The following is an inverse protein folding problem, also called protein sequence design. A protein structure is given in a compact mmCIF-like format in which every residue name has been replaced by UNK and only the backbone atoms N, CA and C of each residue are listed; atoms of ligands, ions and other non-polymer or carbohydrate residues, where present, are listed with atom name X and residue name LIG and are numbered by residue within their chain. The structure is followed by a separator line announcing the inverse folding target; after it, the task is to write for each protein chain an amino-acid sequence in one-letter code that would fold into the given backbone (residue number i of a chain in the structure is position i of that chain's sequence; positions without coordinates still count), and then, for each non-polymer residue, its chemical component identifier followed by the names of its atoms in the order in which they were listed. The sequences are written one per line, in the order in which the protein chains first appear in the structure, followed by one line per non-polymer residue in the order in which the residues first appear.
data_IF_810453085437
#
_entry.id   IF_810453085437
#
_cell.length_a   1.000
_cell.length_b   1.000
_cell.length_c   1.000
_cell.angle_alpha   90.00
_cell.angle_beta   90.00
_cell.angle_gamma   90.00
#
_symmetry.space_group_name_H-M   'P 1'
#
loop_
_entity.id
_entity.type
_entity.pdbx_description
1 polymer ?
#
# COMPACT_ATOMS: atom_id res chain seq x y z
N UNK A 1 4.53 7.32 23.34
CA UNK A 1 5.03 7.38 21.83
C UNK A 1 3.61 7.07 20.93
N UNK A 2 3.56 8.53 19.82
CA UNK A 2 2.54 8.31 19.51
C UNK A 2 2.58 7.97 18.22
N UNK A 3 1.19 6.99 17.86
CA UNK A 3 0.98 6.84 16.72
C UNK A 3 -0.11 7.30 16.38
N UNK A 4 -0.62 8.14 15.49
CA UNK A 4 -1.02 9.45 14.45
C UNK A 4 -2.35 8.37 13.96
N UNK A 5 -3.68 9.03 14.67
CA UNK A 5 -4.57 7.92 13.14
C UNK A 5 -4.89 9.47 12.10
N UNK A 6 -5.03 8.48 11.04
CA UNK A 6 -5.70 9.70 9.84
C UNK A 6 -7.60 10.26 10.55
N UNK A 7 -7.43 11.82 10.50
CA UNK A 7 -9.01 11.49 10.11
C UNK A 7 -9.60 11.46 8.82
N UNK A 8 -10.55 10.36 8.45
CA UNK A 8 -11.17 9.96 7.53
C UNK A 8 -11.67 10.86 6.36
N UNK A 9 -12.36 11.95 7.44
CA UNK A 9 -13.33 12.84 6.93
C UNK A 9 -13.11 13.71 6.40
N UNK A 10 -11.30 13.82 5.90
CA UNK A 10 -10.68 14.81 5.64
C UNK A 10 -10.63 14.15 3.56
N UNK A 11 -10.99 13.14 3.49
CA UNK A 11 -11.04 12.33 2.48
C UNK A 11 -12.32 12.13 1.47
N UNK A 12 -13.44 12.69 2.45
CA UNK A 12 -14.63 12.74 1.76
C UNK A 12 -14.75 13.88 0.13
N UNK A 13 -15.62 13.36 -0.48
CA UNK A 13 -15.73 13.95 -2.01
C UNK A 13 -14.52 14.41 -2.75
N UNK A 14 -13.45 12.88 -2.54
CA UNK A 14 -12.32 13.66 -3.53
C UNK A 14 -12.70 12.96 -5.19
N UNK A 15 -12.44 13.83 -5.78
CA UNK A 15 -12.85 13.66 -7.47
C UNK A 15 -11.98 12.33 -7.82
N UNK A 16 -12.80 11.48 -8.30
CA UNK A 16 -12.40 10.46 -9.04
C UNK A 16 -11.54 9.38 -8.08
N UNK A 17 -12.22 9.41 -6.69
CA UNK A 17 -11.66 8.14 -5.86
C UNK A 17 -13.27 7.72 -4.96
N UNK A 18 -13.39 6.78 -5.44
CA UNK A 18 -14.91 6.00 -4.93
C UNK A 18 -14.54 4.58 -4.70
N UNK A 19 -13.39 4.35 -4.00
CA UNK A 19 -12.96 2.84 -3.35
C UNK A 19 -13.60 3.13 -2.16
N UNK A 20 -13.70 1.55 -1.69
CA UNK A 20 -14.27 1.34 -0.32
C UNK A 20 -12.41 0.95 0.35
N UNK A 21 -12.72 1.26 1.45
CA UNK A 21 -11.41 1.43 2.15
C UNK A 21 -11.24 -0.08 3.18
N UNK A 22 -10.01 -0.14 3.32
CA UNK A 22 -9.55 -1.60 4.20
C UNK A 22 -8.30 -1.05 4.49
N UNK A 23 -8.13 -1.71 5.69
CA UNK A 23 -7.00 -1.73 6.66
C UNK A 23 -6.60 -2.77 7.18
N UNK A 24 -5.29 -2.98 7.00
CA UNK A 24 -4.23 -4.07 7.52
C UNK A 24 -3.58 -3.90 8.56
N UNK A 25 -3.37 -4.14 9.78
CA UNK A 25 -2.92 -3.64 10.67
C UNK A 25 -1.51 -4.51 10.71
N UNK A 26 -0.15 -4.15 10.24
CA UNK A 26 1.26 -4.38 10.53
C UNK A 26 1.78 -4.08 12.52
N UNK A 27 2.90 -4.59 12.37
CA UNK A 27 3.69 -4.65 13.95
C UNK A 27 4.63 -3.54 13.51
N UNK A 28 5.06 -2.98 14.43
CA UNK A 28 5.86 -2.03 14.15
C UNK A 28 7.62 -2.25 15.46
N UNK A 29 8.21 -1.92 15.71
CA UNK A 29 8.92 -1.47 17.19
C UNK A 29 7.99 -0.63 18.03
N UNK A 30 7.41 0.38 17.35
CA UNK A 30 6.69 1.69 17.63
C UNK A 30 5.09 0.90 17.98
N UNK A 31 4.73 -0.17 18.00
CA UNK A 31 3.54 -0.91 18.01
C UNK A 31 2.85 -0.75 16.70
N UNK A 32 1.88 -1.35 17.01
CA UNK A 32 0.88 -1.49 15.46
C UNK A 32 0.08 -0.33 14.75
N UNK A 33 0.20 -0.23 13.29
CA UNK A 33 -0.08 0.80 12.23
C UNK A 33 -1.14 0.03 11.70
N UNK A 34 -1.74 0.75 11.14
CA UNK A 34 -2.96 0.13 10.44
C UNK A 34 -2.69 1.07 9.01
N UNK A 35 -2.43 -0.32 7.94
CA UNK A 35 -2.46 0.41 6.57
C UNK A 35 -3.21 0.55 6.06
N UNK A 36 -3.77 1.58 5.40
CA UNK A 36 -5.38 1.62 3.88
C UNK A 36 -4.36 1.06 2.76
N UNK A 37 -5.59 0.24 1.83
CA UNK A 37 -5.77 0.26 1.20
C UNK A 37 -6.68 -0.30 0.22
N UNK A 38 -6.81 0.06 -1.05
CA UNK A 38 -7.95 -0.30 -1.99
C UNK A 38 -7.51 -1.63 -2.73
N UNK A 39 -8.27 -2.66 -3.07
CA UNK A 39 -8.76 -3.62 -3.16
C UNK A 39 -9.80 -4.13 -3.80
N UNK A 40 -9.62 -4.18 -5.08
CA UNK A 40 -10.22 -4.73 -6.02
C UNK A 40 -10.18 -5.93 -6.97
N UNK A 41 -11.59 -6.22 -7.34
CA UNK A 41 -11.32 -7.94 -8.20
C UNK A 41 -10.82 -8.90 -6.97
N UNK A 42 -11.26 -9.00 -5.94
CA UNK A 42 -10.61 -10.02 -5.47
C UNK A 42 -10.60 -11.50 -5.62
N UNK A 43 -11.51 -12.00 -6.47
CA UNK A 43 -12.04 -12.91 -7.17
C UNK A 43 -10.62 -13.55 -8.41
N UNK A 44 -10.18 -11.98 -8.52
CA UNK A 44 -8.90 -12.60 -9.51
C UNK A 44 -7.36 -12.96 -9.04
N UNK A 45 -6.92 -14.11 -9.61
CA UNK A 45 -5.82 -14.64 -9.35
C UNK A 45 -4.44 -13.62 -9.74
N UNK A 46 -4.22 -13.18 -10.92
CA UNK A 46 -3.36 -12.13 -11.20
C UNK A 46 -3.31 -10.95 -10.12
N UNK A 47 -2.49 -10.21 -9.62
CA UNK A 47 -2.01 -8.99 -8.45
C UNK A 47 -1.75 -7.90 -9.21
N UNK A 48 -2.74 -7.07 -9.84
CA UNK A 48 -1.37 -5.84 -9.42
C UNK A 48 -1.20 -5.07 -8.28
N UNK A 49 0.00 -4.54 -7.80
CA UNK A 49 -0.03 -4.14 -6.74
C UNK A 49 0.86 -2.52 -7.03
N UNK A 50 0.11 -1.55 -6.51
CA UNK A 50 0.59 -0.42 -6.93
C UNK A 50 1.26 0.75 -5.95
N UNK A 51 2.56 0.96 -5.91
CA UNK A 51 3.24 1.68 -4.82
C UNK A 51 3.65 2.58 -5.05
N UNK A 52 2.80 4.04 -4.16
CA UNK A 52 3.09 5.09 -4.64
C UNK A 52 4.28 5.63 -3.70
N UNK A 53 5.12 6.75 -4.07
CA UNK A 53 5.91 7.77 -3.39
C UNK A 53 5.40 8.85 -2.74
N UNK A 54 6.48 9.19 -2.32
CA UNK A 54 6.62 10.61 -1.36
C UNK A 54 6.57 11.83 -2.67
N UNK A 55 5.22 12.57 -2.24
CA UNK A 55 4.95 13.19 -0.99
C UNK A 55 3.18 12.36 -1.55
N UNK A 56 2.90 11.46 -2.11
CA UNK A 56 2.01 11.37 -2.41
C UNK A 56 0.99 9.91 -1.83
N UNK A 57 0.03 9.50 -2.34
CA UNK A 57 -0.72 8.28 -1.38
C UNK A 57 -1.37 7.43 -2.89
N UNK A 58 -2.35 6.99 -2.61
CA UNK A 58 -2.92 5.89 -3.89
C UNK A 58 -3.90 6.52 -4.83
N UNK A 59 -3.96 7.73 -4.53
CA UNK A 59 -5.09 8.77 -5.57
C UNK A 59 -3.92 8.94 -6.67
N UNK A 60 -2.78 9.01 -6.49
CA UNK A 60 -1.76 8.67 -7.80
C UNK A 60 -1.96 7.69 -8.59
N UNK A 61 -2.88 6.73 -8.60
CA UNK A 61 -3.31 5.52 -9.16
C UNK A 61 -3.95 5.30 -9.57
N UNK A 62 -5.11 6.47 -9.70
CA UNK A 62 -6.54 6.68 -9.67
C UNK A 62 -7.03 6.45 -11.05
N UNK A 63 -6.34 6.72 -11.82
CA UNK A 63 -6.51 6.35 -13.30
C UNK A 63 -6.19 5.07 -13.78
N UNK A 64 -5.79 4.23 -13.06
CA UNK A 64 -4.68 2.93 -13.56
C UNK A 64 -5.87 1.87 -12.86
N UNK A 65 -6.59 2.40 -11.78
CA UNK A 65 -7.28 1.03 -10.82
C UNK A 65 -8.35 0.38 -12.03
N UNK A 66 -9.47 1.11 -12.22
CA UNK A 66 -10.60 0.43 -13.13
C UNK A 66 -9.77 0.23 -14.45
N UNK A 67 -8.96 0.70 -15.32
CA UNK A 67 -8.43 -0.15 -16.76
C UNK A 67 -7.93 -1.71 -16.49
N UNK A 68 -6.75 -1.64 -14.95
CA UNK A 68 -6.31 -2.71 -14.50
C UNK A 68 -7.15 -3.75 -14.40
N UNK A 69 -8.24 -3.75 -13.53
CA UNK A 69 -9.99 -4.12 -12.98
C UNK A 69 -10.70 -4.65 -14.18
N UNK A 70 -10.50 -3.77 -15.44
CA UNK A 70 -11.13 -4.49 -16.64
C UNK A 70 -10.40 -5.51 -17.55
N UNK A 71 -9.10 -5.05 -17.39
CA UNK A 71 -8.17 -6.44 -17.50
C UNK A 71 -8.20 -7.92 -16.92
N UNK A 72 -8.79 -7.60 -15.94
CA UNK A 72 -8.41 -9.13 -15.34
C UNK A 72 -8.29 -9.16 -13.74
N UNK A 73 -7.05 -8.00 -13.04
CA UNK A 73 -6.33 -8.09 -12.15
C UNK A 73 -7.25 -7.99 -11.29
N UNK A 74 -6.55 -8.76 -9.75
CA UNK A 74 -6.95 -7.68 -8.97
C UNK A 74 -6.18 -6.75 -8.44
N UNK A 75 -6.70 -5.21 -8.13
CA UNK A 75 -6.19 -4.31 -7.96
C UNK A 75 -5.52 -3.87 -6.52
N UNK A 76 -4.29 -3.98 -5.86
CA UNK A 76 -4.60 -3.37 -4.58
C UNK A 76 -2.82 -2.06 -4.75
N UNK A 77 -3.84 -1.37 -4.04
CA UNK A 77 -3.43 -0.27 -4.05
C UNK A 77 -2.94 0.58 -2.50
N UNK A 78 -1.74 0.07 -1.38
CA UNK A 78 -1.58 0.64 -0.33
C UNK A 78 -1.14 1.92 -0.84
N UNK A 79 -1.83 2.92 0.58
CA UNK A 79 -1.14 3.92 1.79
C UNK A 79 -0.02 3.57 1.94
N UNK A 80 1.13 4.06 1.52
CA UNK A 80 2.43 3.54 2.96
C UNK A 80 2.54 4.46 4.07
N UNK A 81 2.62 3.46 5.29
CA UNK A 81 2.62 3.98 6.83
C UNK A 81 3.20 5.58 6.31
N UNK A 82 2.52 6.69 6.96
CA UNK A 82 2.84 8.05 7.01
C UNK A 82 2.36 8.34 5.82
N UNK A 83 1.54 8.38 5.02
CA UNK A 83 0.91 8.73 4.06
C UNK A 83 -0.62 8.47 4.01
N UNK A 84 -1.29 9.14 3.21
CA UNK A 84 -2.93 8.88 2.99
C UNK A 84 -3.57 8.93 4.10
N UNK A 85 -4.19 7.48 3.84
CA UNK A 85 -5.67 7.25 4.86
C UNK A 85 -4.32 6.51 6.13
N UNK A 86 -3.59 5.94 5.73
CA UNK A 86 -2.12 5.07 6.78
C UNK A 86 -2.28 5.86 8.16
N UNK A 87 -1.99 4.85 8.94
CA UNK A 87 -1.49 5.12 10.58
C UNK A 87 -0.25 5.89 10.20
N UNK A 88 0.57 7.50 10.94
CA UNK A 88 1.13 7.97 11.11
C UNK A 88 2.40 7.89 12.24
N UNK A 89 3.38 7.96 12.11
CA UNK A 89 4.53 7.71 13.14
C UNK A 89 4.21 9.52 13.58
N UNK A 90 4.29 10.27 14.88
CA UNK A 90 4.71 11.35 15.34
C UNK A 90 6.11 11.82 15.43
N UNK A 91 6.90 11.30 15.33
CA UNK A 91 8.15 11.17 15.28
C UNK A 91 8.93 10.61 14.20
N UNK A 92 9.36 11.76 13.35
CA UNK A 92 10.09 11.55 12.06
C UNK A 92 11.03 10.35 11.85
N UNK A 93 11.85 9.94 12.58
CA UNK A 93 13.07 9.31 12.75
C UNK A 93 12.58 7.73 13.08
N UNK A 94 11.12 7.61 13.32
CA UNK A 94 10.66 6.02 13.12
C UNK A 94 10.65 5.77 11.96
N UNK A 95 10.87 6.74 11.11
CA UNK A 95 10.44 6.28 9.18
C UNK A 95 11.69 5.41 9.00
N UNK A 96 11.91 4.62 8.59
CA UNK A 96 13.48 4.40 8.02
C UNK A 96 12.69 2.96 6.92
N UNK A 97 13.88 3.12 6.13
CA UNK A 97 14.16 2.12 4.99
C UNK A 97 13.76 0.45 5.03
N UNK A 98 14.11 0.68 6.13
CA UNK A 98 14.28 -1.09 6.82
C UNK A 98 12.83 -1.41 7.29
N UNK A 99 11.93 0.27 7.81
CA UNK A 99 10.59 -0.18 8.62
C UNK A 99 9.91 -0.09 7.37
N UNK A 100 10.16 0.51 6.13
CA UNK A 100 9.00 0.28 5.20
C UNK A 100 8.98 -0.97 4.56
N UNK A 101 10.48 -1.38 4.28
CA UNK A 101 10.38 -3.26 3.68
C UNK A 101 9.73 -3.84 4.46
N UNK A 102 9.90 -3.99 6.06
CA UNK A 102 8.80 -5.04 6.91
C UNK A 102 7.86 -4.55 6.98
N UNK A 103 7.36 -3.89 7.06
CA UNK A 103 5.55 -2.81 7.09
C UNK A 103 5.29 -3.64 6.00
N UNK A 104 5.77 -3.46 4.72
CA UNK A 104 5.25 -3.48 3.44
C UNK A 104 5.31 -5.11 3.14
N UNK A 105 6.35 -5.88 3.51
CA UNK A 105 6.29 -7.17 3.54
C UNK A 105 5.34 -7.46 4.39
N UNK A 106 4.97 -7.66 6.01
CA UNK A 106 3.97 -8.09 6.56
C UNK A 106 2.50 -7.59 5.71
N UNK A 107 2.22 -6.55 5.32
CA UNK A 107 1.29 -6.18 4.15
C UNK A 107 1.26 -7.40 2.80
N UNK A 108 2.05 -7.55 2.31
CA UNK A 108 1.88 -8.24 1.12
C UNK A 108 1.68 -10.17 2.10
N UNK A 109 2.71 -10.31 3.00
CA UNK A 109 1.97 -11.45 3.31
C UNK A 109 0.22 -11.30 4.45
N UNK A 110 0.13 -10.58 4.87
CA UNK A 110 -1.10 -10.61 5.65
C UNK A 110 -2.15 -10.84 4.67
N UNK A 111 -1.74 -10.32 3.49
CA UNK A 111 -3.21 -10.51 2.27
C UNK A 111 -2.53 -12.04 1.65
N UNK A 112 -2.07 -12.54 1.68
CA UNK A 112 -1.29 -13.81 1.20
C UNK A 112 -1.30 -13.91 -0.65
N UNK A 113 -0.78 -12.48 -0.77
CA UNK A 113 -0.48 -12.34 -2.25
C UNK A 113 0.32 -12.67 -3.30
N UNK A 114 -0.01 -13.43 -4.22
CA UNK A 114 1.19 -14.50 -5.15
C UNK A 114 0.99 -13.87 -6.43
N UNK A 115 1.69 -13.94 -7.27
CA UNK A 115 1.85 -13.45 -9.03
C UNK A 115 1.20 -12.15 -9.31
N UNK A 116 2.46 -11.51 -8.54
CA UNK A 116 2.02 -9.60 -8.26
C UNK A 116 2.86 -9.33 -9.37
N UNK A 117 2.28 -8.69 -10.21
CA UNK A 117 3.13 -7.57 -11.27
C UNK A 117 2.82 -6.37 -10.15
N UNK A 118 3.68 -5.36 -10.43
CA UNK A 118 4.62 -4.65 -9.14
C UNK A 118 4.28 -3.30 -10.39
N UNK A 119 4.17 -2.01 -9.99
CA UNK A 119 4.09 -0.84 -10.76
C UNK A 119 4.07 -0.42 -9.51
N UNK A 120 5.18 1.03 -9.60
CA UNK A 120 5.72 1.60 -8.38
C UNK A 120 6.70 2.70 -8.68
N UNK A 121 6.53 3.71 -7.87
CA UNK A 121 7.23 5.21 -8.46
C UNK A 121 7.93 5.85 -7.14
N UNK A 122 9.03 6.31 -7.20
CA UNK A 122 9.88 6.95 -6.44
C UNK A 122 9.96 5.41 -5.27
N UNK A 123 9.87 6.21 -3.83
CA UNK A 123 10.03 5.59 -2.67
C UNK A 123 9.13 4.13 -2.75
N UNK A 124 7.93 4.19 -3.70
CA UNK A 124 7.37 2.95 -3.67
C UNK A 124 7.97 2.02 -4.48
N UNK A 125 9.19 2.42 -5.78
CA UNK A 125 9.99 1.74 -6.48
C UNK A 125 11.04 1.58 -5.39
N UNK A 126 11.61 2.23 -4.25
CA UNK A 126 13.04 1.35 -3.88
C UNK A 126 12.07 0.29 -2.77
N UNK A 127 10.99 0.44 -2.11
CA UNK A 127 10.28 -0.19 -1.00
C UNK A 127 9.93 -1.84 -2.23
N UNK A 128 9.10 -1.50 -3.52
CA UNK A 128 8.49 -2.49 -3.87
C UNK A 128 9.46 -3.71 -4.61
N UNK A 129 10.81 -2.40 -5.35
CA UNK A 129 11.85 -3.60 -5.78
C UNK A 129 12.92 -4.93 -4.47
N UNK A 130 12.92 -3.77 -3.62
CA UNK A 130 13.31 -5.02 -2.01
C UNK A 130 12.53 -5.62 -1.80
N UNK A 131 11.00 -5.81 -2.23
CA UNK A 131 10.28 -6.48 -1.43
C UNK A 131 10.16 -8.07 -2.96
N UNK A 132 10.87 -7.35 -3.85
CA UNK A 132 10.96 -8.59 -4.80
C UNK A 132 12.10 -9.28 -4.66
N UNK A 133 12.93 -8.59 -4.06
CA UNK A 133 14.22 -9.54 -3.98
C UNK A 133 14.42 -9.83 -2.23
N UNK A 134 13.02 -9.64 -1.70
CA UNK A 134 13.34 -10.35 -0.64
C UNK A 134 11.89 -11.96 -0.45
N UNK A 135 10.85 -11.37 -1.42
CA UNK A 135 10.11 -12.05 -1.67
C UNK A 135 9.49 -12.76 -3.09
N UNK A 136 10.75 -13.12 -3.19
CA UNK A 136 10.82 -12.97 -5.10
C UNK A 136 9.87 -14.52 -5.51
N UNK A 137 8.57 -15.26 -4.36
CA UNK A 137 8.42 -16.58 -4.40
C UNK A 137 6.77 -15.61 -4.77
N UNK A 138 6.52 -14.24 -4.52
CA UNK A 138 5.55 -13.52 -4.88
C UNK A 138 5.18 -12.44 -5.65
N UNK A 139 6.24 -12.35 -6.27
CA UNK A 139 6.53 -11.41 -7.47
C UNK A 139 7.14 -12.01 -8.70
N UNK A 140 6.20 -11.56 -9.59
CA UNK A 140 7.07 -11.67 -10.75
C UNK A 140 7.28 -10.36 -11.56
N UNK A 141 8.85 -10.31 -12.05
CA UNK A 141 9.59 -9.71 -11.86
C UNK A 141 8.70 -9.05 -13.96
#
# INVERSE_FOLDING_TARGET
MTILKTDLSLFNNIVGWEFKENFLTVTSEFGEINIHYVDENQDSNEIALLMHGNPTWGYLYRNMINPLKENGYRVIVPDLPGFGKSDKFAIRYNYTYEGFVDWMSQFVEGLDLKNITLFCQDWGGLIGLRLATVSYTHLRA
#
